data_IF_885436089722
#
_entry.id   IF_885436089722
#
_cell.length_a   1.000
_cell.length_b   1.000
_cell.length_c   1.000
_cell.angle_alpha   90.00
_cell.angle_beta   90.00
_cell.angle_gamma   90.00
#
_symmetry.space_group_name_H-M   'P 1'
#
loop_
_entity.id
_entity.type
_entity.pdbx_description
1 polymer ?
#
# COMPACT_ATOMS: atom_id res chain seq x y z
N UNK A 1 19.30 -2.56 23.94
CA UNK A 1 19.79 -3.82 23.42
C UNK A 1 19.50 -4.11 22.39
N UNK A 2 20.13 -3.56 21.00
CA UNK A 2 19.87 -3.82 20.22
C UNK A 2 19.68 -5.26 19.65
N UNK A 3 18.27 -5.29 18.92
CA UNK A 3 18.03 -7.14 19.22
C UNK A 3 18.71 -7.01 17.16
N UNK A 4 19.50 -8.04 17.18
CA UNK A 4 19.84 -8.52 16.22
C UNK A 4 19.22 -9.90 15.56
N UNK A 5 18.62 -10.37 14.89
CA UNK A 5 18.02 -11.54 13.98
C UNK A 5 18.55 -12.11 13.09
N UNK A 6 19.48 -13.05 13.15
CA UNK A 6 20.51 -13.57 12.18
C UNK A 6 21.48 -13.01 11.79
N UNK A 7 22.32 -11.94 12.69
CA UNK A 7 23.64 -11.24 12.51
C UNK A 7 23.32 -9.81 11.86
N UNK A 8 21.75 -10.10 11.32
CA UNK A 8 21.28 -8.50 10.92
C UNK A 8 20.61 -7.58 11.38
N UNK A 9 20.66 -5.96 11.51
CA UNK A 9 19.78 -5.48 12.40
C UNK A 9 18.35 -5.48 11.96
N UNK A 10 17.39 -5.78 12.44
CA UNK A 10 16.10 -5.63 12.17
C UNK A 10 15.49 -4.14 12.30
N UNK A 11 14.87 -3.55 10.76
CA UNK A 11 14.51 -2.43 10.56
C UNK A 11 13.44 -2.36 11.35
N UNK A 12 13.13 -1.44 12.60
CA UNK A 12 11.79 -1.24 13.28
C UNK A 12 10.32 -1.20 12.44
N UNK A 13 9.33 -2.15 12.33
CA UNK A 13 8.45 -1.39 11.22
C UNK A 13 8.31 -0.49 11.76
N UNK A 14 7.65 0.61 10.58
CA UNK A 14 7.26 1.69 10.26
C UNK A 14 5.62 2.03 11.03
N UNK A 15 4.80 0.41 11.42
CA UNK A 15 3.64 0.49 11.43
C UNK A 15 3.22 0.49 12.90
N UNK A 16 1.98 1.04 13.19
CA UNK A 16 1.64 0.89 14.70
C UNK A 16 1.16 0.01 15.59
N UNK A 17 2.26 -0.66 16.17
CA UNK A 17 2.19 -1.54 17.26
C UNK A 17 0.60 -2.09 17.76
N UNK A 18 0.13 -1.49 18.12
CA UNK A 18 -1.22 -1.47 18.83
C UNK A 18 -2.52 -1.49 17.91
N UNK A 19 -2.26 -1.25 16.17
CA UNK A 19 -3.20 -1.42 15.61
C UNK A 19 -3.38 -2.02 14.42
N UNK A 20 -5.19 -3.04 14.65
CA UNK A 20 -4.54 -4.37 13.43
C UNK A 20 -5.45 -4.18 12.47
N UNK A 21 -4.44 -4.12 11.28
CA UNK A 21 -4.56 -3.94 9.71
C UNK A 21 -5.64 -4.64 9.11
N UNK A 22 -6.55 -5.16 9.74
CA UNK A 22 -7.40 -6.26 9.23
C UNK A 22 -8.73 -5.39 9.88
N UNK A 23 -8.89 -4.22 10.79
CA UNK A 23 -9.76 -3.40 10.94
C UNK A 23 -10.69 -2.99 9.60
N UNK A 24 -11.85 -2.72 10.22
CA UNK A 24 -12.30 -1.68 9.56
C UNK A 24 -12.07 0.14 9.12
N UNK A 25 -11.20 0.61 8.22
CA UNK A 25 -10.73 1.61 7.79
C UNK A 25 -9.79 1.87 6.39
N UNK A 26 -9.69 2.87 6.11
CA UNK A 26 -9.11 3.78 5.02
C UNK A 26 -7.85 3.35 5.38
N UNK A 27 -7.04 2.89 4.65
CA UNK A 27 -5.72 2.65 4.29
C UNK A 27 -4.88 3.32 2.60
N UNK A 28 -4.18 4.32 3.18
CA UNK A 28 -3.57 5.04 1.92
C UNK A 28 -2.27 3.93 1.86
N UNK A 29 -1.72 3.69 0.61
CA UNK A 29 -0.99 2.71 0.19
C UNK A 29 -0.06 3.32 -1.01
N UNK A 30 1.28 2.84 -0.77
CA UNK A 30 2.26 3.09 -1.59
C UNK A 30 3.01 1.79 -1.91
N UNK A 31 3.04 1.52 -3.26
CA UNK A 31 4.15 0.40 -3.66
C UNK A 31 4.96 0.68 -4.08
N UNK A 32 6.47 0.54 -4.48
CA UNK A 32 7.15 1.13 -5.63
C UNK A 32 8.14 -0.27 -6.16
N UNK A 33 8.35 0.02 -7.23
CA UNK A 33 9.25 -1.15 -7.91
C UNK A 33 10.58 -1.00 -7.22
N UNK A 34 11.32 -2.00 -7.75
CA UNK A 34 12.94 -2.67 -7.61
C UNK A 34 13.50 -1.14 -7.90
N UNK A 35 14.46 -0.54 -7.10
CA UNK A 35 15.03 0.44 -7.38
C UNK A 35 14.82 1.42 -8.01
N UNK A 36 13.25 1.69 -7.77
CA UNK A 36 12.61 3.20 -8.44
C UNK A 36 12.54 3.13 -10.17
N UNK A 37 12.94 1.21 -10.61
CA UNK A 37 12.83 1.84 -12.11
C UNK A 37 11.72 1.71 -12.69
N UNK A 38 11.01 2.51 -13.63
CA UNK A 38 10.28 2.94 -14.65
C UNK A 38 9.47 1.45 -15.06
N UNK A 39 8.87 0.60 -14.84
CA UNK A 39 7.92 0.18 -15.31
C UNK A 39 7.28 0.28 -15.92
N UNK A 40 6.27 1.08 -15.49
CA UNK A 40 4.77 1.80 -15.88
C UNK A 40 4.32 2.17 -16.52
N UNK A 41 5.73 3.16 -17.15
CA UNK A 41 5.21 4.38 -18.48
C UNK A 41 5.57 5.32 -17.83
N UNK A 42 5.18 6.50 -18.66
CA UNK A 42 6.02 7.84 -18.53
C UNK A 42 4.79 9.06 -18.23
N UNK A 43 4.86 9.99 -17.56
CA UNK A 43 4.51 10.86 -17.62
C UNK A 43 5.04 12.15 -19.14
N UNK A 44 3.70 12.27 -19.96
CA UNK A 44 3.88 13.20 -20.40
C UNK A 44 2.66 14.32 -21.11
N UNK A 45 3.30 15.61 -20.51
CA UNK A 45 2.39 16.55 -20.56
C UNK A 45 1.54 16.92 -19.24
N UNK A 46 1.97 16.24 -17.72
CA UNK A 46 1.32 16.25 -16.66
C UNK A 46 0.41 15.35 -16.82
N UNK A 47 0.36 14.04 -17.86
CA UNK A 47 -0.55 13.12 -17.46
C UNK A 47 0.08 11.94 -17.82
N UNK A 48 -0.09 11.06 -17.12
CA UNK A 48 0.30 9.43 -17.12
C UNK A 48 -0.28 8.55 -18.40
N UNK A 49 1.23 8.16 -18.94
CA UNK A 49 0.92 7.18 -19.97
C UNK A 49 1.31 5.97 -19.62
N UNK A 50 0.41 5.01 -19.67
CA UNK A 50 0.50 3.71 -18.65
C UNK A 50 1.25 2.65 -20.38
N UNK A 51 2.31 2.10 -19.52
CA UNK A 51 2.98 0.98 -20.38
C UNK A 51 2.00 -0.44 -20.44
N UNK A 52 2.04 -1.47 -21.43
CA UNK A 52 1.68 -2.91 -20.78
C UNK A 52 1.55 -3.05 -19.59
N UNK A 53 3.17 -3.16 -18.91
CA UNK A 53 3.24 -3.39 -17.75
C UNK A 53 2.16 -2.53 -16.30
N UNK A 54 2.35 -1.15 -17.03
CA UNK A 54 1.44 -0.10 -16.60
C UNK A 54 0.10 -0.17 -16.29
N UNK A 55 -0.57 -0.85 -17.53
CA UNK A 55 -2.08 -1.18 -17.68
C UNK A 55 -2.41 -2.68 -16.99
N UNK A 56 -0.98 -3.34 -16.85
CA UNK A 56 -1.46 -4.71 -16.22
C UNK A 56 -1.58 -4.21 -15.03
N UNK A 57 -0.54 -3.55 -13.94
CA UNK A 57 -0.69 -3.11 -12.92
C UNK A 57 -1.91 -2.72 -12.12
N UNK A 58 -2.53 -1.31 -13.18
CA UNK A 58 -3.94 -0.76 -12.98
C UNK A 58 -5.39 -1.72 -13.19
N UNK A 59 -4.85 -2.97 -14.11
CA UNK A 59 -6.22 -4.02 -14.11
C UNK A 59 -6.39 -4.89 -12.66
N UNK A 60 -5.12 -4.90 -12.20
CA UNK A 60 -4.84 -5.97 -10.76
C UNK A 60 -5.64 -4.94 -9.61
N UNK A 61 -5.35 -3.67 -9.56
CA UNK A 61 -6.03 -3.02 -8.52
C UNK A 61 -7.08 -2.66 -8.26
N UNK A 62 -7.54 -2.52 -9.77
CA UNK A 62 -9.31 -2.30 -9.85
C UNK A 62 -9.60 -3.88 -9.53
N UNK A 63 -9.06 -5.13 -9.85
CA UNK A 63 -9.37 -5.87 -9.80
C UNK A 63 -9.65 -6.35 -7.81
N UNK A 64 -8.96 -5.56 -7.08
CA UNK A 64 -8.83 -6.34 -5.86
C UNK A 64 -10.27 -6.42 -5.03
N UNK A 65 -11.05 -5.56 -5.50
CA UNK A 65 -12.71 -5.90 -4.69
C UNK A 65 -13.62 -7.53 -4.92
N UNK A 66 -12.77 -7.76 -6.57
CA UNK A 66 -13.59 -9.00 -6.75
C UNK A 66 -12.95 -10.41 -5.97
N UNK A 67 -11.66 -10.28 -6.11
CA UNK A 67 -10.70 -10.75 -4.83
C UNK A 67 -11.34 -10.94 -3.44
N UNK A 68 -11.78 -9.85 -3.01
CA UNK A 68 -11.62 -9.72 -1.50
C UNK A 68 -12.77 -8.48 -1.39
N UNK A 69 -14.11 -9.06 -1.41
CA UNK A 69 -15.52 -8.95 -1.51
C UNK A 69 -15.71 -7.56 -0.17
N UNK A 70 -14.66 -7.55 0.95
CA UNK A 70 -15.06 -6.66 2.06
C UNK A 70 -13.87 -5.57 1.80
N UNK A 71 -13.63 -4.93 0.19
CA UNK A 71 -12.75 -4.19 0.46
C UNK A 71 -13.50 -3.53 -0.63
N UNK A 72 -13.30 -2.26 -0.68
CA UNK A 72 -13.26 -0.45 -1.25
C UNK A 72 -12.26 0.07 -1.87
N UNK A 73 -12.28 0.47 -2.97
CA UNK A 73 -10.95 1.18 -3.69
C UNK A 73 -11.68 2.63 -3.77
N UNK A 74 -10.83 3.23 -2.78
CA UNK A 74 -10.99 5.11 -3.55
C UNK A 74 -9.80 5.74 -4.27
N UNK A 75 -9.60 6.52 -4.09
CA UNK A 75 -8.49 7.02 -5.50
C UNK A 75 -7.43 6.32 -5.54
N UNK A 76 -6.72 6.15 -6.75
CA UNK A 76 -5.53 5.70 -6.90
C UNK A 76 -4.93 6.09 -8.15
N UNK A 77 -3.70 6.05 -8.29
CA UNK A 77 -3.34 6.02 -9.16
C UNK A 77 -1.84 5.03 -9.95
N UNK A 78 -1.52 4.53 -10.91
CA UNK A 78 -0.23 3.62 -11.03
C UNK A 78 0.67 4.83 -12.17
N UNK A 79 1.68 5.48 -10.87
CA UNK A 79 2.96 6.20 -11.82
C UNK A 79 4.34 5.36 -12.08
N UNK A 80 5.17 6.00 -12.69
CA UNK A 80 6.35 5.14 -13.57
C UNK A 80 6.61 4.08 -12.47
N UNK A 81 6.93 4.35 -11.74
CA UNK A 81 7.79 3.43 -10.53
C UNK A 81 7.18 3.06 -8.96
N UNK A 82 6.17 3.84 -9.23
CA UNK A 82 5.31 3.04 -8.04
C UNK A 82 3.53 3.20 -8.10
N UNK A 83 2.85 2.84 -7.18
CA UNK A 83 1.34 3.11 -6.96
C UNK A 83 0.78 3.65 -5.97
N UNK A 84 0.12 4.35 -5.58
CA UNK A 84 -0.42 4.79 -4.28
C UNK A 84 -2.11 4.73 -5.05
N UNK A 85 -2.28 4.30 -3.47
CA UNK A 85 -4.46 4.41 -3.96
C UNK A 85 -4.97 3.98 -2.33
N UNK A 86 -6.14 4.19 -2.32
CA UNK A 86 -6.41 4.24 -1.13
C UNK A 86 -7.17 2.90 -0.85
N UNK A 87 -7.03 2.06 -0.23
CA UNK A 87 -7.75 0.73 0.50
C UNK A 87 -8.77 0.88 1.52
N UNK A 88 -10.16 0.30 1.02
CA UNK A 88 -11.03 0.51 2.31
C UNK A 88 -11.13 -0.92 2.64
N UNK A 89 -11.08 -1.14 4.59
CA UNK A 89 -11.86 -2.20 4.61
C UNK A 89 -13.24 -2.34 5.31
N UNK A 90 -14.03 -2.85 4.62
CA UNK A 90 -15.64 -2.75 5.06
C UNK A 90 -16.21 -4.39 4.99
N UNK A 91 -15.70 -4.60 6.31
CA UNK A 91 -16.87 -6.06 6.86
C UNK A 91 -17.55 -6.05 7.14
N UNK A 92 -18.76 -7.08 6.75
CA UNK A 92 -19.74 -6.75 7.41
C UNK A 92 -19.63 -7.21 9.22
N UNK A 93 -20.37 -6.39 10.02
CA UNK A 93 -20.32 -6.35 11.55
C UNK A 93 -21.12 -7.70 12.03
N UNK A 94 -20.12 -8.65 12.20
CA UNK A 94 -21.18 -9.69 13.05
C UNK A 94 -21.50 -9.69 14.28
N UNK A 95 -22.89 -9.71 14.71
CA UNK A 95 -23.48 -9.20 15.92
C UNK A 95 -22.52 -9.88 17.14
N UNK A 96 -21.99 -10.99 17.04
CA UNK A 96 -21.06 -11.72 17.63
C UNK A 96 -19.84 -11.38 18.56
N UNK A 97 -19.39 -10.63 17.52
CA UNK A 97 -18.21 -10.11 18.11
C UNK A 97 -18.30 -8.53 19.03
N UNK A 98 -18.80 -8.72 20.46
CA UNK A 98 -18.87 -7.92 21.42
C UNK A 98 -18.18 -6.64 21.12
N UNK A 99 -17.30 -6.50 20.39
CA UNK A 99 -16.40 -5.09 20.32
C UNK A 99 -17.13 -4.14 18.89
N UNK A 100 -18.33 -3.65 19.74
CA UNK A 100 -19.08 -2.76 18.95
C UNK A 100 -18.65 -1.25 19.47
N UNK A 101 -17.43 -0.61 18.25
CA UNK A 101 -17.75 0.47 17.96
C UNK A 101 -15.87 0.68 16.92
N UNK A 102 -16.61 0.74 15.90
CA UNK A 102 -15.37 1.53 14.94
C UNK A 102 -16.84 1.91 13.70
N UNK A 103 -17.31 3.16 13.95
CA UNK A 103 -18.21 3.63 13.16
C UNK A 103 -16.83 4.51 12.67
N UNK A 104 -16.32 4.90 11.24
CA UNK A 104 -16.45 5.90 10.21
C UNK A 104 -15.17 6.91 10.83
N UNK A 105 -14.97 6.76 12.51
CA UNK A 105 -14.04 7.48 13.10
C UNK A 105 -12.95 6.69 13.55
N UNK A 106 -11.86 6.53 13.30
CA UNK A 106 -11.05 5.86 13.80
C UNK A 106 -10.48 6.34 15.05
N UNK A 107 -11.39 6.14 16.06
CA UNK A 107 -10.89 6.42 18.01
C UNK A 107 -10.05 5.08 18.09
N UNK A 108 -9.19 5.71 18.89
CA UNK A 108 -8.31 4.69 19.35
C UNK A 108 -8.34 3.73 20.54
N UNK A 109 -8.14 2.49 20.08
CA UNK A 109 -9.01 1.67 21.43
C UNK A 109 -8.54 2.25 22.65
N UNK A 110 -9.66 1.50 23.88
CA UNK A 110 -9.11 1.82 24.81
C UNK A 110 -8.10 0.40 25.23
N UNK A 111 -6.54 0.84 26.03
CA UNK A 111 -5.37 -0.15 26.29
C UNK A 111 -5.93 -0.66 27.49
N UNK A 112 -6.69 -1.81 26.88
CA UNK A 112 -7.04 -2.97 28.12
C UNK A 112 -6.25 -4.19 27.37
N UNK A 113 -5.46 -4.74 28.12
CA UNK A 113 -4.76 -6.19 27.52
C UNK A 113 -5.89 -6.98 27.53
N UNK A 114 -7.03 -7.54 27.17
CA UNK A 114 -7.49 -8.60 26.89
C UNK A 114 -7.53 -9.87 25.62
N UNK A 115 -6.68 -10.30 25.76
CA UNK A 115 -6.57 -11.58 24.63
C UNK A 115 -7.65 -12.30 24.29
N UNK A 116 -7.92 -12.12 22.87
CA UNK A 116 -9.17 -12.62 22.14
C UNK A 116 -8.95 -14.22 22.58
N UNK A 117 -10.04 -15.00 22.78
CA UNK A 117 -10.01 -16.81 22.09
C UNK A 117 -9.79 -17.37 21.37
N UNK A 118 -8.75 -18.50 21.38
CA UNK A 118 -8.45 -19.11 20.39
C UNK A 118 -9.13 -19.88 19.78
N UNK A 119 -9.36 -19.42 18.36
CA UNK A 119 -9.89 -20.22 16.84
C UNK A 119 -8.94 -21.64 17.12
N UNK A 120 -9.48 -22.85 16.68
CA UNK A 120 -8.71 -24.15 16.62
C UNK A 120 -8.47 -23.98 15.36
N UNK A 121 -7.35 -23.33 14.49
CA UNK A 121 -6.89 -23.27 13.52
C UNK A 121 -5.38 -23.87 13.38
N UNK A 122 -5.01 -24.69 13.07
CA UNK A 122 -3.60 -24.94 13.10
C UNK A 122 -2.81 -24.24 12.36
N UNK A 123 -1.60 -23.44 12.79
CA UNK A 123 -0.85 -22.26 12.19
C UNK A 123 0.24 -23.31 11.50
N UNK A 124 -0.20 -22.51 9.94
CA UNK A 124 1.20 -23.34 9.12
C UNK A 124 2.46 -22.33 8.65
N UNK A 125 3.55 -23.00 9.10
CA UNK A 125 4.71 -22.17 9.29
C UNK A 125 5.65 -21.23 10.55
N UNK A 126 6.86 -21.17 10.32
CA UNK A 126 7.66 -20.55 11.50
C UNK A 126 7.24 -19.54 12.52
N UNK A 127 5.59 -18.76 12.00
CA UNK A 127 4.99 -17.15 12.16
C UNK A 127 4.38 -17.99 13.79
N UNK A 128 3.94 -18.97 13.26
CA UNK A 128 2.65 -19.67 14.23
C UNK A 128 1.17 -18.62 13.91
N UNK A 129 0.52 -18.63 14.83
CA UNK A 129 -0.95 -17.51 14.96
C UNK A 129 -0.43 -16.02 14.93
N UNK A 130 0.95 -15.89 14.86
CA UNK A 130 1.27 -14.34 14.64
C UNK A 130 1.21 -14.06 13.09
N UNK A 131 0.93 -14.85 12.03
CA UNK A 131 1.40 -14.95 10.55
C UNK A 131 0.25 -14.01 10.30
N UNK A 132 0.69 -12.68 9.79
CA UNK A 132 -0.31 -11.89 8.94
C UNK A 132 -1.05 -12.12 8.11
N UNK A 133 -0.71 -13.54 7.72
CA UNK A 133 -1.02 -13.52 6.03
C UNK A 133 -2.69 -14.95 6.49
N UNK A 134 -2.76 -14.67 7.79
CA UNK A 134 -3.80 -15.57 8.33
C UNK A 134 -5.37 -15.05 8.00
N UNK A 135 -5.18 -14.00 8.67
CA UNK A 135 -5.94 -13.03 9.00
C UNK A 135 -6.47 -12.03 7.18
N UNK A 136 -7.55 -11.90 6.99
CA UNK A 136 -8.18 -10.76 6.37
C UNK A 136 -7.78 -8.91 6.79
N UNK A 137 -6.75 -8.78 5.96
CA UNK A 137 -5.67 -7.50 6.32
C UNK A 137 -5.18 -6.94 5.01
N UNK A 138 -4.78 -5.04 5.23
CA UNK A 138 -4.13 -4.85 4.28
C UNK A 138 -3.01 -5.97 3.86
N UNK A 139 -2.00 -5.94 4.34
CA UNK A 139 -0.89 -6.92 3.60
C UNK A 139 -1.74 -8.36 3.20
N UNK A 140 -2.43 -8.93 3.84
CA UNK A 140 -2.69 -10.07 2.38
C UNK A 140 -3.18 -9.25 0.81
N UNK A 141 -3.76 -8.45 1.11
CA UNK A 141 -4.68 -7.55 0.17
C UNK A 141 -3.18 -6.92 -0.77
N UNK A 142 -2.21 -6.43 -0.50
CA UNK A 142 -1.14 -5.92 -0.85
C UNK A 142 -0.29 -7.21 -1.44
N UNK A 143 -0.43 -8.41 -0.68
CA UNK A 143 0.49 -9.51 -1.11
C UNK A 143 -0.07 -10.09 -2.63
N UNK A 144 -1.23 -10.46 -2.34
CA UNK A 144 -2.12 -10.81 -3.83
C UNK A 144 -1.97 -9.86 -4.94
N UNK A 145 -2.12 -8.43 -4.57
CA UNK A 145 -1.83 -7.63 -6.03
C UNK A 145 -0.09 -7.77 -6.31
N UNK A 146 0.06 -7.63 -5.50
CA UNK A 146 2.19 -7.16 -6.06
C UNK A 146 2.27 -8.83 -6.45
N UNK A 147 1.34 -9.99 -6.12
CA UNK A 147 1.82 -11.63 -6.96
C UNK A 147 1.16 -11.36 -8.19
N UNK A 148 -0.21 -11.09 -8.00
CA UNK A 148 -0.60 -11.17 -9.35
C UNK A 148 0.05 -10.22 -10.11
N UNK A 149 0.27 -9.13 -10.36
CA UNK A 149 1.18 -7.85 -10.94
C UNK A 149 2.02 -8.53 -11.42
N UNK A 150 2.96 -8.91 -10.46
CA UNK A 150 4.35 -9.47 -10.70
C UNK A 150 4.36 -10.82 -12.12
N UNK A 151 3.14 -11.73 -11.48
CA UNK A 151 3.30 -12.65 -12.17
C UNK A 151 2.54 -12.52 -13.98
N UNK A 152 1.61 -11.70 -14.04
CA UNK A 152 1.31 -11.01 -15.83
C UNK A 152 2.53 -10.45 -16.37
N UNK A 153 2.83 -9.31 -15.36
CA UNK A 153 4.13 -8.45 -15.58
C UNK A 153 5.47 -9.41 -16.16
N UNK A 154 5.96 -10.29 -15.69
CA UNK A 154 6.71 -11.33 -15.54
C UNK A 154 6.97 -11.91 -17.06
N UNK A 155 5.74 -11.56 -17.95
CA UNK A 155 5.21 -12.09 -19.03
C UNK A 155 5.90 -11.42 -20.56
N UNK A 156 6.27 -10.14 -19.65
CA UNK A 156 6.49 -8.94 -20.52
C UNK A 156 8.12 -8.36 -20.40
N UNK A 157 8.36 -8.40 -18.88
CA UNK A 157 9.60 -7.63 -18.52
C UNK A 157 9.96 -9.21 -17.35
N UNK A 158 11.07 -9.79 -17.63
CA UNK A 158 11.32 -11.20 -17.29
C UNK A 158 11.82 -10.26 -15.83
N UNK A 159 12.69 -9.19 -15.76
CA UNK A 159 13.51 -8.95 -14.61
C UNK A 159 12.48 -7.74 -13.56
N UNK A 160 11.06 -7.83 -14.27
CA UNK A 160 9.93 -7.01 -13.32
C UNK A 160 9.65 -7.62 -11.61
N UNK A 161 10.30 -6.28 -10.66
CA UNK A 161 10.29 -6.93 -9.31
C UNK A 161 9.67 -5.38 -8.17
N UNK A 162 8.98 -5.47 -7.72
CA UNK A 162 8.60 -4.68 -6.23
C UNK A 162 9.65 -4.74 -5.68
N UNK A 163 9.69 -3.48 -4.76
CA UNK A 163 10.29 -2.93 -3.77
C UNK A 163 9.83 -4.26 -2.36
N UNK A 164 10.42 -5.06 -1.41
CA UNK A 164 10.27 -5.92 -0.45
C UNK A 164 8.64 -5.63 0.13
N UNK A 165 8.43 -4.41 0.36
CA UNK A 165 8.25 -3.80 1.74
C UNK A 165 7.06 -2.94 0.88
N UNK A 166 5.95 -1.78 1.38
CA UNK A 166 5.29 -1.01 0.99
C UNK A 166 5.22 0.17 2.23
N UNK A 167 4.65 1.07 1.36
CA UNK A 167 4.57 2.25 3.22
C UNK A 167 2.66 2.06 3.07
N UNK A 168 1.99 2.13 4.13
CA UNK A 168 0.89 1.78 4.70
C UNK A 168 0.82 3.11 6.02
N UNK A 169 -0.34 4.24 5.21
CA UNK A 169 -0.87 5.57 6.58
C UNK A 169 -2.83 5.04 6.70
N UNK A 170 -2.67 4.84 7.83
CA UNK A 170 -3.83 5.08 8.33
C UNK A 170 -4.81 6.30 7.98
N UNK A 171 -5.86 6.59 7.62
CA UNK A 171 -6.44 7.87 7.34
C UNK A 171 -7.71 7.66 8.34
N UNK A 172 -7.71 8.25 9.06
CA UNK A 172 -8.66 8.65 10.32
C UNK A 172 -9.74 9.76 10.52
N UNK A 173 -9.92 10.44 9.15
CA UNK A 173 -10.89 11.42 9.31
C UNK A 173 -11.07 11.99 8.02
N UNK A 174 -12.08 12.57 7.87
CA UNK A 174 -12.73 12.73 6.03
C UNK A 174 -11.60 13.97 5.26
N UNK A 175 -11.42 14.74 6.15
CA UNK A 175 -10.58 15.85 5.42
C UNK A 175 -9.20 15.38 5.33
N UNK A 176 -8.77 14.41 5.79
CA UNK A 176 -7.09 13.23 5.65
C UNK A 176 -7.76 12.56 4.34
N UNK A 177 -8.87 12.13 4.19
CA UNK A 177 -9.46 11.12 2.94
C UNK A 177 -9.24 12.49 1.93
N UNK A 178 -10.10 13.35 2.02
CA UNK A 178 -9.68 14.02 0.63
C UNK A 178 -8.69 14.81 0.42
N UNK A 179 -8.26 15.19 1.32
CA UNK A 179 -6.61 15.56 1.03
C UNK A 179 -5.58 14.79 0.17
N UNK A 180 -5.76 13.48 0.60
CA UNK A 180 -4.76 12.16 0.01
C UNK A 180 -5.65 11.88 -1.12
N UNK A 181 -6.81 11.87 -1.27
CA UNK A 181 -7.48 11.96 -2.77
C UNK A 181 -7.07 12.59 -3.62
N UNK A 182 -6.97 13.99 -3.58
CA UNK A 182 -6.28 15.13 -3.91
C UNK A 182 -4.86 15.13 -4.42
N UNK A 183 -4.18 14.67 -3.26
CA UNK A 183 -2.96 14.30 -3.55
C UNK A 183 -2.43 13.12 -4.56
N UNK A 184 -3.19 12.27 -4.80
CA UNK A 184 -3.36 10.67 -5.86
C UNK A 184 -3.56 11.41 -6.95
N UNK A 185 -4.49 12.38 -7.20
CA UNK A 185 -5.28 12.61 -8.54
C UNK A 185 -4.13 13.56 -8.89
N UNK A 186 -3.62 14.70 -8.47
CA UNK A 186 -2.65 15.46 -8.90
C UNK A 186 -1.14 14.90 -8.92
N UNK A 187 -0.92 13.76 -8.94
CA UNK A 187 0.51 12.97 -8.48
C UNK A 187 1.23 13.25 -9.94
N UNK A 188 0.33 12.90 -10.97
CA UNK A 188 1.40 13.56 -11.80
C UNK A 188 1.90 14.56 -12.43
N UNK A 189 1.24 15.68 -12.17
CA UNK A 189 1.31 16.97 -12.28
C UNK A 189 2.34 17.68 -11.41
N UNK A 190 2.61 16.78 -10.09
CA UNK A 190 3.38 17.28 -9.10
C UNK A 190 4.53 16.66 -9.44
N UNK A 191 4.85 15.58 -10.07
CA UNK A 191 5.97 14.70 -10.15
C UNK A 191 6.77 15.77 -11.69
N UNK A 192 5.77 16.47 -12.73
CA UNK A 192 6.37 16.95 -14.01
C UNK A 192 6.87 18.04 -13.41
N UNK A 193 6.31 19.22 -12.83
CA UNK A 193 6.86 20.03 -11.75
C UNK A 193 8.36 19.52 -11.04
N UNK A 194 8.47 18.94 -11.01
CA UNK A 194 9.29 18.52 -9.33
C UNK A 194 10.62 18.51 -10.83
N UNK A 195 10.66 17.63 -11.98
CA UNK A 195 11.43 17.44 -13.14
C UNK A 195 12.06 18.75 -13.51
N UNK A 196 11.16 19.53 -14.11
CA UNK A 196 11.45 20.76 -14.74
C UNK A 196 12.07 21.57 -13.14
N UNK A 197 11.38 21.75 -12.58
CA UNK A 197 12.85 22.50 -11.61
C UNK A 197 14.15 22.05 -11.62
N UNK A 198 14.45 20.41 -11.27
CA UNK A 198 15.28 20.04 -11.30
C UNK A 198 16.12 20.02 -12.98
N UNK A 199 15.38 20.18 -14.17
CA UNK A 199 16.31 20.32 -14.97
C UNK A 199 16.79 21.75 -15.28
N UNK A 200 16.09 22.45 -15.14
CA UNK A 200 16.27 24.40 -14.88
C UNK A 200 17.83 24.84 -13.95
N UNK A 201 17.45 24.30 -12.78
CA UNK A 201 18.67 24.14 -12.00
C UNK A 201 19.79 23.03 -12.13
N UNK A 202 19.95 22.61 -12.92
CA UNK A 202 20.97 21.76 -13.95
C UNK A 202 21.77 22.36 -14.69
N UNK A 203 21.01 23.23 -16.36
CA UNK A 203 21.03 23.67 -16.87
C UNK A 203 21.73 25.13 -16.57
N UNK A 204 21.28 25.25 -15.40
CA UNK A 204 21.79 26.64 -15.01
C UNK A 204 23.26 26.72 -14.36
N UNK A 205 23.37 25.61 -13.92
CA UNK A 205 24.95 25.40 -13.42
C UNK A 205 25.84 24.68 -14.14
N UNK A 206 25.44 24.48 -15.62
CA UNK A 206 26.29 23.56 -16.86
C UNK A 206 26.65 25.08 -17.49
N UNK A 207 26.19 25.75 -17.05
CA UNK A 207 26.53 27.43 -18.36
C UNK A 207 27.06 28.64 -17.08
N UNK A 208 27.23 28.32 -15.67
CA UNK A 208 28.33 28.51 -15.34
C UNK A 208 29.85 28.11 -14.92
N UNK A 209 30.41 27.08 -15.86
CA UNK A 209 31.56 26.45 -16.30
C UNK A 209 32.19 27.17 -17.72
#
# INVERSE_FOLDING_TARGET
MDQKFNAKYRIESARLQHWDYGWNASYFITICTQNRKCFFGDIINTEMRLSETGTIANECWSQIPNHFPFVKLGEYIVMPDHVHGIIIIDKPINDNDNNVETRLIASLPPNDGSPSKPNDYKPGGFAGNKNPMLNENVSRIIRWYKGRTTFESRKIHADFAWQSRFHDHIIRDENSFHNISNYIAKNPLNREISKDVMNDVSSFLATEK
#
